data_IF_615422559996
#
_entry.id   IF_615422559996
#
_cell.length_a   1.000
_cell.length_b   1.000
_cell.length_c   1.000
_cell.angle_alpha   90.00
_cell.angle_beta   90.00
_cell.angle_gamma   90.00
#
_symmetry.space_group_name_H-M   'P 1'
#
loop_
_entity.id
_entity.type
_entity.pdbx_description
1 polymer ?
#
# COMPACT_ATOMS: atom_id res chain seq x y z
N UNK A 1 -15.01 24.69 6.13
CA UNK A 1 -13.85 24.18 5.84
C UNK A 1 -13.86 23.16 4.61
N UNK A 2 -13.84 23.59 3.22
CA UNK A 2 -13.54 22.51 2.37
C UNK A 2 -12.83 21.16 3.23
N UNK A 3 -13.37 20.03 2.58
CA UNK A 3 -12.68 19.22 3.36
C UNK A 3 -10.96 18.95 2.17
N UNK A 4 -9.87 19.45 2.65
CA UNK A 4 -8.85 19.17 1.32
C UNK A 4 -8.65 17.88 1.18
N UNK A 5 -8.92 17.80 -0.11
CA UNK A 5 -8.38 16.14 -0.32
C UNK A 5 -6.59 16.15 -0.26
N UNK A 6 -6.49 14.75 0.02
CA UNK A 6 -5.33 14.07 0.50
C UNK A 6 -4.96 13.07 -0.06
N UNK A 7 -3.61 13.60 -0.58
CA UNK A 7 -2.98 12.92 -2.02
C UNK A 7 -2.10 11.66 -0.92
N UNK A 8 -1.81 10.95 -1.93
CA UNK A 8 -1.36 9.35 -1.26
C UNK A 8 -0.41 9.00 -2.28
N UNK A 9 0.29 8.01 -2.30
CA UNK A 9 1.10 7.40 -3.59
C UNK A 9 1.75 5.52 -2.86
N UNK A 10 2.90 5.44 -3.77
CA UNK A 10 3.46 4.25 -3.46
C UNK A 10 5.02 4.38 -3.97
N UNK A 11 5.90 3.83 -3.90
CA UNK A 11 7.33 3.92 -4.52
C UNK A 11 6.69 3.01 -5.44
N UNK A 12 7.56 3.07 -6.73
CA UNK A 12 7.84 2.42 -8.12
C UNK A 12 9.92 2.11 -8.03
N UNK A 13 9.63 1.04 -8.83
CA UNK A 13 11.38 1.16 -9.40
C UNK A 13 11.90 2.76 -9.79
N UNK A 14 12.90 3.55 -8.72
CA UNK A 14 13.62 4.55 -9.48
C UNK A 14 12.43 5.33 -9.36
N UNK A 15 11.07 5.39 -8.61
CA UNK A 15 10.32 6.81 -8.59
C UNK A 15 9.34 6.55 -7.82
N UNK A 16 8.66 7.43 -7.60
CA UNK A 16 6.67 8.00 -6.92
C UNK A 16 5.89 8.03 -7.83
N UNK A 17 5.12 7.03 -7.59
CA UNK A 17 3.34 7.37 -7.71
C UNK A 17 2.54 7.73 -6.70
N UNK A 18 2.31 9.24 -6.94
CA UNK A 18 0.98 9.77 -6.43
C UNK A 18 -0.24 10.09 -7.11
N UNK A 19 -0.92 9.45 -6.56
CA UNK A 19 -2.82 9.71 -6.65
C UNK A 19 -3.24 11.30 -5.94
N UNK A 20 -4.13 11.76 -7.10
CA UNK A 20 -4.58 13.38 -6.39
C UNK A 20 -6.03 12.66 -6.92
N UNK A 21 -6.83 13.61 -6.95
CA UNK A 21 -8.31 13.50 -7.11
C UNK A 21 -8.89 13.21 -8.59
N UNK A 22 -8.63 13.33 -9.63
CA UNK A 22 -8.46 13.30 -10.80
C UNK A 22 -7.62 12.80 -11.18
N UNK A 23 -6.49 12.52 -11.21
CA UNK A 23 -5.30 11.66 -12.02
C UNK A 23 -4.37 11.17 -11.11
N UNK A 24 -3.07 10.78 -11.59
CA UNK A 24 -2.01 9.98 -11.42
C UNK A 24 -0.94 10.80 -12.29
N UNK A 25 0.18 10.90 -11.20
CA UNK A 25 1.60 10.91 -11.70
C UNK A 25 2.36 10.07 -11.29
N UNK A 26 2.96 9.42 -12.37
CA UNK A 26 4.23 8.71 -11.69
C UNK A 26 5.72 9.50 -12.41
N UNK A 27 6.81 9.71 -11.40
CA UNK A 27 7.87 10.30 -11.72
C UNK A 27 8.87 9.24 -11.46
N UNK A 28 9.97 9.00 -12.28
CA UNK A 28 10.44 7.97 -12.52
C UNK A 28 12.54 8.50 -12.39
N UNK A 29 13.18 8.21 -12.05
CA UNK A 29 14.18 8.70 -12.64
C UNK A 29 15.11 8.38 -13.22
N UNK A 30 15.89 8.65 -14.48
CA UNK A 30 16.31 7.88 -15.14
C UNK A 30 17.92 7.47 -14.96
N UNK A 31 18.64 6.60 -15.52
CA UNK A 31 20.24 6.50 -15.09
C UNK A 31 21.20 7.52 -15.74
N UNK A 32 20.43 8.46 -16.41
CA UNK A 32 21.12 9.86 -16.66
C UNK A 32 20.75 11.08 -15.93
N UNK A 33 19.88 10.61 -14.96
CA UNK A 33 19.78 11.58 -14.04
C UNK A 33 18.32 12.03 -14.27
N UNK A 34 17.82 12.25 -15.24
CA UNK A 34 16.66 12.87 -15.76
C UNK A 34 15.74 12.33 -14.74
N UNK A 35 14.57 13.53 -14.87
CA UNK A 35 13.38 12.40 -14.29
C UNK A 35 12.55 12.64 -15.63
N UNK A 36 11.68 11.10 -15.69
CA UNK A 36 10.83 10.82 -16.56
C UNK A 36 9.13 10.70 -15.99
N UNK A 37 8.29 11.97 -15.75
CA UNK A 37 7.12 11.90 -15.35
C UNK A 37 6.01 11.69 -16.47
N UNK A 38 5.08 10.99 -15.83
CA UNK A 38 3.73 10.27 -16.67
C UNK A 38 2.66 10.57 -16.12
N UNK A 39 1.70 11.34 -16.83
CA UNK A 39 0.37 11.67 -16.51
C UNK A 39 -0.68 10.91 -16.69
N UNK A 40 -1.93 10.65 -15.93
CA UNK A 40 -3.02 9.26 -16.38
C UNK A 40 -4.00 9.77 -15.69
N UNK A 41 -4.99 10.23 -16.48
CA UNK A 41 -6.01 10.66 -15.76
C UNK A 41 -7.33 9.21 -15.39
N UNK A 42 -7.95 9.66 -13.84
CA UNK A 42 -8.32 8.03 -13.13
C UNK A 42 -9.83 8.03 -14.08
N UNK A 43 -9.63 6.34 -14.10
CA UNK A 43 -10.98 6.29 -14.39
C UNK A 43 -11.87 6.40 -13.84
N UNK A 44 -13.61 6.90 -14.29
CA UNK A 44 -14.68 7.33 -13.54
C UNK A 44 -15.20 6.44 -12.29
N UNK A 45 -14.80 5.21 -12.22
CA UNK A 45 -15.22 4.54 -11.57
C UNK A 45 -14.56 5.12 -9.96
N UNK A 46 -13.25 5.31 -10.15
CA UNK A 46 -12.44 6.07 -9.05
C UNK A 46 -12.85 7.12 -8.35
N UNK A 47 -13.47 8.06 -9.11
CA UNK A 47 -13.94 9.44 -8.87
C UNK A 47 -15.31 9.85 -8.14
N UNK A 48 -16.34 8.95 -8.48
CA UNK A 48 -17.80 8.78 -8.64
C UNK A 48 -18.25 8.76 -6.74
N UNK A 49 -19.24 9.41 -6.96
CA UNK A 49 -20.26 8.88 -5.55
C UNK A 49 -20.59 7.51 -5.03
N UNK A 50 -20.11 6.23 -5.24
CA UNK A 50 -19.98 5.20 -4.46
C UNK A 50 -18.40 5.55 -3.91
N UNK A 51 -17.14 6.18 -4.39
CA UNK A 51 -15.98 6.35 -3.45
C UNK A 51 -15.91 6.72 -1.86
N UNK A 52 -17.57 7.41 -1.60
CA UNK A 52 -17.84 8.20 -0.89
C UNK A 52 -18.60 7.01 0.42
N UNK A 53 -19.14 6.45 0.22
CA UNK A 53 -19.84 5.46 0.24
C UNK A 53 -19.31 4.33 1.34
N UNK A 54 -19.80 4.35 2.58
CA UNK A 54 -19.03 3.74 3.85
C UNK A 54 -19.06 2.15 3.10
N UNK A 55 -17.69 1.05 3.53
CA UNK A 55 -18.03 -0.16 3.75
C UNK A 55 -17.66 -0.38 1.85
N UNK A 56 -18.75 0.69 0.61
CA UNK A 56 -18.30 0.38 -0.81
C UNK A 56 -17.30 0.86 -0.87
N UNK A 57 -16.50 2.28 -0.58
CA UNK A 57 -15.86 2.46 -0.83
C UNK A 57 -14.32 1.72 -0.47
N UNK A 58 -14.32 1.19 0.10
CA UNK A 58 -13.27 0.05 0.88
C UNK A 58 -12.90 -1.15 -0.36
N UNK A 59 -13.74 -1.30 -1.02
CA UNK A 59 -13.70 -2.33 -2.00
C UNK A 59 -12.85 -1.54 -3.04
N UNK A 60 -13.69 -0.53 -3.51
CA UNK A 60 -13.29 0.60 -4.89
C UNK A 60 -11.69 1.06 -4.95
N UNK A 61 -11.32 1.41 -3.08
CA UNK A 61 -9.61 1.80 -3.25
C UNK A 61 -8.84 0.35 -3.31
N UNK A 62 -9.52 -0.82 -2.55
CA UNK A 62 -8.59 -1.84 -2.42
C UNK A 62 -8.39 -2.20 -4.18
N UNK A 63 -9.68 -2.31 -4.85
CA UNK A 63 -8.95 -2.49 -6.65
C UNK A 63 -8.66 -1.43 -7.37
N UNK A 64 -8.81 -0.02 -6.57
CA UNK A 64 -7.97 1.19 -7.25
C UNK A 64 -6.39 0.82 -7.06
N UNK A 65 -6.15 0.42 -5.53
CA UNK A 65 -4.71 0.27 -5.40
C UNK A 65 -3.93 -0.63 -6.10
N UNK A 66 -4.43 -1.77 -5.96
CA UNK A 66 -4.15 -2.91 -6.78
C UNK A 66 -3.81 -2.34 -8.32
N UNK A 67 -5.08 -2.53 -9.03
CA UNK A 67 -4.91 -1.59 -10.95
C UNK A 67 -3.72 -1.07 -10.70
N UNK A 68 -3.96 0.27 -10.19
CA UNK A 68 -3.02 1.39 -10.52
C UNK A 68 -1.59 1.18 -9.92
N UNK A 69 -1.54 0.78 -9.07
CA UNK A 69 -0.08 0.28 -7.84
C UNK A 69 0.55 -1.27 -9.08
N UNK A 70 -0.26 -2.09 -9.40
CA UNK A 70 0.63 -2.95 -10.45
C UNK A 70 0.56 -2.35 -11.66
N UNK A 71 -0.30 -1.31 -12.49
CA UNK A 71 0.22 -0.40 -13.60
C UNK A 71 1.32 0.83 -13.69
N UNK A 72 1.80 0.95 -12.49
CA UNK A 72 2.74 1.70 -11.62
C UNK A 72 4.23 1.44 -11.89
N UNK A 73 4.06 -0.29 -11.22
CA UNK A 73 5.21 -1.25 -10.91
C UNK A 73 5.70 -1.23 -12.22
N UNK A 74 4.64 -2.48 -13.11
CA UNK A 74 4.89 -2.42 -14.79
C UNK A 74 6.13 -1.51 -15.28
N UNK A 75 5.04 -0.25 -15.50
CA UNK A 75 5.74 0.69 -15.95
C UNK A 75 6.88 1.12 -15.78
N UNK A 76 7.05 1.45 -14.22
CA UNK A 76 8.66 1.90 -14.00
C UNK A 76 9.30 0.30 -14.06
N UNK A 77 9.23 -0.72 -14.46
CA UNK A 77 10.08 -2.09 -14.61
C UNK A 77 10.59 -1.48 -16.63
N UNK A 78 9.42 -1.63 -16.89
CA UNK A 78 9.66 -0.87 -18.65
C UNK A 78 10.40 -0.19 -18.64
N UNK A 79 10.53 0.90 -18.21
CA UNK A 79 11.45 1.96 -18.26
C UNK A 79 12.88 1.77 -18.27
N UNK A 80 13.15 1.42 -16.82
CA UNK A 80 14.36 0.15 -16.00
C UNK A 80 15.07 -0.70 -17.00
N UNK A 81 14.13 -1.36 -17.56
CA UNK A 81 15.18 -2.35 -18.66
C UNK A 81 15.18 -1.71 -20.04
N UNK A 82 14.25 -0.53 -20.69
CA UNK A 82 14.59 0.35 -21.93
C UNK A 82 15.61 1.11 -22.03
N UNK A 83 16.11 1.41 -20.64
CA UNK A 83 17.53 2.05 -20.60
C UNK A 83 18.97 1.16 -20.63
N UNK A 84 18.98 -0.17 -19.91
CA UNK A 84 19.55 -1.08 -20.27
C UNK A 84 20.09 -1.68 -21.72
N UNK A 85 19.42 -0.88 -22.33
CA UNK A 85 19.40 -1.69 -23.74
C UNK A 85 18.60 -3.20 -23.91
N UNK A 86 18.06 -3.61 -23.08
CA UNK A 86 16.88 -4.67 -23.32
C UNK A 86 16.08 -4.20 -23.86
N UNK A 87 15.34 -5.45 -24.76
CA UNK A 87 14.47 -5.60 -25.52
C UNK A 87 12.92 -5.04 -23.92
N UNK A 88 12.15 -4.08 -25.26
CA UNK A 88 10.85 -4.56 -23.95
C UNK A 88 10.35 -5.46 -23.30
N UNK A 89 9.85 -6.06 -22.26
CA UNK A 89 9.73 -6.73 -21.69
C UNK A 89 8.43 -7.71 -22.18
N UNK A 90 8.04 -9.08 -22.88
CA UNK A 90 6.85 -9.08 -23.07
C UNK A 90 5.57 -9.08 -21.67
N UNK A 91 5.09 -8.69 -22.42
CA UNK A 91 3.13 -8.73 -21.67
C UNK A 91 3.18 -9.75 -20.96
N UNK A 92 3.28 -10.93 -22.04
CA UNK A 92 2.81 -12.16 -21.28
C UNK A 92 3.98 -12.83 -19.99
N UNK A 93 5.55 -12.15 -19.91
CA UNK A 93 6.52 -12.90 -18.94
C UNK A 93 5.87 -11.11 -17.54
N UNK A 94 5.50 -10.48 -17.56
CA UNK A 94 5.10 -9.30 -16.97
C UNK A 94 4.10 -9.99 -15.65
N UNK A 95 2.67 -10.22 -16.40
CA UNK A 95 1.31 -10.80 -16.18
C UNK A 95 2.17 -12.34 -15.39
N UNK A 96 2.71 -12.90 -16.16
CA UNK A 96 3.53 -14.18 -15.70
C UNK A 96 4.48 -14.27 -13.70
N UNK A 97 4.81 -13.04 -14.17
CA UNK A 97 5.42 -12.78 -12.97
C UNK A 97 4.57 -12.16 -11.53
N UNK A 98 3.65 -11.26 -11.94
CA UNK A 98 2.44 -10.49 -11.57
C UNK A 98 1.96 -12.13 -10.39
N UNK A 99 1.38 -13.21 -11.34
CA UNK A 99 0.46 -14.08 -10.98
C UNK A 99 1.28 -15.46 -10.01
N UNK A 100 2.21 -15.52 -10.52
CA UNK A 100 3.28 -15.68 -9.46
C UNK A 100 3.45 -15.09 -7.97
N UNK A 101 3.77 -14.54 -8.16
CA UNK A 101 3.85 -13.22 -7.13
C UNK A 101 2.68 -13.41 -5.89
N UNK A 102 1.55 -13.43 -6.35
CA UNK A 102 0.06 -13.69 -5.76
C UNK A 102 0.29 -14.71 -5.50
N UNK A 103 0.38 -15.91 -6.22
CA UNK A 103 0.54 -17.50 -5.84
C UNK A 103 1.29 -17.39 -4.46
N UNK A 104 2.11 -16.66 -4.69
CA UNK A 104 3.32 -16.87 -3.44
C UNK A 104 2.87 -16.23 -2.32
N UNK A 105 1.75 -15.43 -2.23
CA UNK A 105 1.34 -14.67 -1.13
C UNK A 105 0.32 -15.40 -1.09
N UNK A 106 -0.25 -16.06 -1.72
CA UNK A 106 -1.65 -16.67 -1.06
C UNK A 106 -0.63 -18.14 -0.13
N UNK A 107 0.17 -18.46 -0.99
CA UNK A 107 0.34 -19.46 -0.23
C UNK A 107 1.75 -19.02 1.15
N UNK A 108 2.18 -18.38 1.42
CA UNK A 108 3.09 -17.99 2.42
C UNK A 108 2.05 -17.27 3.54
N UNK A 109 1.07 -16.73 3.16
CA UNK A 109 0.17 -15.45 4.29
C UNK A 109 -1.32 -16.05 4.41
N UNK A 110 -1.71 -16.96 3.42
CA UNK A 110 -3.06 -17.93 3.96
C UNK A 110 -2.69 -19.22 4.20
N UNK A 111 -1.93 -20.23 2.77
CA UNK A 111 -1.83 -21.52 3.10
C UNK A 111 -0.52 -21.85 3.95
N UNK A 112 0.67 -21.47 4.62
CA UNK A 112 1.48 -21.95 5.34
C UNK A 112 0.86 -21.40 6.60
N UNK A 113 0.20 -20.82 7.26
CA UNK A 113 -0.37 -20.91 8.53
C UNK A 113 -1.88 -21.70 8.52
N UNK A 114 -2.10 -21.50 8.13
CA UNK A 114 -3.43 -22.33 7.91
C UNK A 114 -3.29 -24.33 7.94
N UNK A 115 -2.12 -24.40 7.46
CA UNK A 115 -1.68 -26.06 7.09
C UNK A 115 -1.06 -26.29 8.80
N UNK A 116 0.12 -24.73 8.91
CA UNK A 116 0.95 -25.16 9.92
C UNK A 116 -0.64 -25.34 11.64
N UNK A 117 -1.34 -24.51 11.67
CA UNK A 117 -2.24 -24.60 12.47
C UNK A 117 -2.94 -25.95 12.53
N UNK A 118 -3.03 -26.06 11.10
CA UNK A 118 -4.48 -27.29 11.15
C UNK A 118 -3.59 -28.82 11.55
N UNK A 119 -2.26 -28.68 11.25
CA UNK A 119 -1.47 -30.01 11.42
C UNK A 119 -0.62 -30.23 12.42
N UNK A 120 -0.34 -28.76 13.27
CA UNK A 120 0.89 -28.88 14.46
C UNK A 120 -0.35 -28.10 15.42
N UNK A 121 -1.39 -27.65 15.47
CA UNK A 121 -2.18 -27.44 16.85
C UNK A 121 -3.05 -27.89 17.08
N UNK A 122 -4.00 -28.08 15.85
CA UNK A 122 -5.20 -27.93 16.01
C UNK A 122 -5.56 -29.47 16.85
N UNK A 123 -4.60 -30.85 16.63
CA UNK A 123 -4.91 -31.49 17.43
C UNK A 123 -4.34 -31.71 18.83
N UNK A 124 -4.00 -30.93 18.89
CA UNK A 124 -3.81 -30.20 20.28
C UNK A 124 -4.87 -29.62 21.32
N UNK A 125 -5.88 -28.84 20.41
CA UNK A 125 -5.99 -27.55 20.95
C UNK A 125 -8.25 -27.88 20.33
N UNK A 126 -9.02 -27.92 21.43
CA UNK A 126 -10.61 -27.81 21.04
C UNK A 126 -11.30 -27.29 21.24
N UNK A 127 -10.06 -25.88 21.13
CA UNK A 127 -10.55 -24.12 20.79
C UNK A 127 -10.89 -23.89 19.45
N UNK A 128 -11.83 -23.55 18.90
CA UNK A 128 -11.70 -22.72 17.68
C UNK A 128 -11.47 -21.74 17.58
N UNK A 129 -11.54 -20.68 18.71
CA UNK A 129 -11.01 -19.01 19.01
C UNK A 129 -9.53 -19.23 19.43
N UNK A 130 -8.95 -20.22 20.00
CA UNK A 130 -7.89 -20.51 20.33
C UNK A 130 -6.47 -20.51 18.97
N UNK A 131 -7.48 -21.64 18.19
CA UNK A 131 -6.46 -22.09 17.15
C UNK A 131 -6.48 -21.15 16.23
N UNK A 132 -7.43 -20.22 15.28
CA UNK A 132 -7.74 -18.85 15.08
C UNK A 132 -6.84 -17.86 15.15
N UNK A 133 -6.72 -17.73 16.89
CA UNK A 133 -5.93 -16.96 17.37
C UNK A 133 -4.17 -16.95 16.75
N UNK A 134 -3.85 -18.46 16.98
CA UNK A 134 -2.81 -18.81 16.93
C UNK A 134 -2.33 -18.99 15.56
N UNK A 135 -3.61 -18.99 14.30
CA UNK A 135 -3.34 -18.93 12.67
C UNK A 135 -2.43 -17.51 12.65
N UNK A 136 -3.16 -17.03 13.08
CA UNK A 136 -3.34 -15.41 13.10
C UNK A 136 -2.04 -14.60 13.56
N UNK A 137 -1.52 -15.29 14.78
CA UNK A 137 -0.25 -14.66 15.36
C UNK A 137 0.69 -15.55 14.26
N UNK A 138 1.17 -16.59 13.45
CA UNK A 138 1.82 -17.24 12.95
C UNK A 138 1.69 -16.26 11.52
N UNK A 139 0.53 -15.83 11.08
CA UNK A 139 0.86 -14.75 9.86
C UNK A 139 1.58 -13.98 9.79
N UNK A 140 0.94 -13.02 11.42
CA UNK A 140 2.37 -12.18 11.90
C UNK A 140 3.24 -12.14 12.00
N UNK A 141 3.78 -13.17 12.64
CA UNK A 141 5.39 -14.07 12.46
C UNK A 141 5.82 -13.97 11.11
N UNK A 142 5.45 -14.57 10.31
CA UNK A 142 5.74 -14.70 8.81
C UNK A 142 5.82 -13.36 7.83
N UNK A 143 4.67 -12.89 8.46
CA UNK A 143 4.55 -11.24 7.70
C UNK A 143 6.17 -10.30 8.05
N UNK A 144 6.06 -10.23 9.17
CA UNK A 144 7.45 -9.72 9.61
C UNK A 144 8.37 -10.32 9.41
N UNK A 145 8.55 -11.53 9.42
CA UNK A 145 9.92 -12.24 8.84
C UNK A 145 10.42 -12.03 7.21
N UNK A 146 8.93 -12.41 6.86
CA UNK A 146 9.12 -11.23 4.93
C UNK A 146 9.52 -10.18 5.48
N UNK A 147 9.18 -9.29 5.94
CA UNK A 147 9.20 -8.09 5.73
C UNK A 147 10.51 -7.78 6.29
N UNK A 148 11.21 -8.07 6.75
CA UNK A 148 12.82 -7.62 7.72
C UNK A 148 13.40 -9.29 6.35
N UNK A 149 13.42 -9.90 5.77
CA UNK A 149 14.27 -10.67 4.65
C UNK A 149 14.25 -9.62 3.31
N UNK A 150 12.91 -9.52 2.42
CA UNK A 150 12.93 -8.16 1.54
C UNK A 150 13.66 -7.18 2.19
N UNK A 151 13.83 -6.69 3.58
CA UNK A 151 14.50 -5.16 3.73
C UNK A 151 15.61 -5.43 3.46
N UNK A 152 16.59 -6.35 3.46
CA UNK A 152 18.12 -6.82 2.92
C UNK A 152 18.63 -6.83 1.75
N UNK A 153 17.56 -6.86 0.83
CA UNK A 153 17.75 -6.88 -0.42
C UNK A 153 17.99 -5.14 -0.92
N UNK A 154 19.37 -5.32 -1.58
CA UNK A 154 19.40 -3.41 -1.59
C UNK A 154 18.80 -3.13 -2.84
N UNK A 155 18.36 -3.86 -3.41
CA UNK A 155 17.18 -3.04 -4.65
C UNK A 155 15.63 -2.74 -4.02
N UNK A 156 15.32 -3.38 -2.94
CA UNK A 156 14.39 -3.41 -2.18
C UNK A 156 14.38 -2.22 -1.40
N UNK A 157 15.78 -2.26 -0.87
CA UNK A 157 16.23 -1.02 0.32
C UNK A 157 15.48 0.24 -0.25
N UNK A 158 15.85 0.16 -2.00
CA UNK A 158 16.17 1.91 -2.52
C UNK A 158 14.73 2.33 -2.85
N UNK A 159 13.87 0.94 -3.13
CA UNK A 159 12.02 0.99 -2.84
C UNK A 159 11.53 2.07 -1.64
N UNK A 160 12.11 1.62 -0.50
CA UNK A 160 11.77 1.41 0.41
C UNK A 160 12.60 3.13 1.41
N UNK A 161 13.41 3.58 0.28
CA UNK A 161 13.83 5.51 0.32
C UNK A 161 12.65 5.95 -0.76
N UNK A 162 12.85 5.54 -1.73
CA UNK A 162 11.44 6.55 -2.54
C UNK A 162 10.21 6.44 -1.47
N UNK A 163 10.36 5.13 -0.71
CA UNK A 163 8.61 4.87 -0.03
C UNK A 163 8.96 6.32 1.37
N UNK A 164 10.06 6.52 1.49
CA UNK A 164 10.25 7.35 2.57
C UNK A 164 9.93 8.87 2.44
N UNK A 165 10.69 8.87 0.66
CA UNK A 165 10.58 10.18 -0.02
C UNK A 165 8.86 10.58 -0.03
N UNK A 166 7.98 9.22 -0.76
CA UNK A 166 6.29 9.93 -1.08
C UNK A 166 6.03 10.01 0.60
N UNK A 167 6.03 9.59 1.55
CA UNK A 167 5.65 10.00 2.67
C UNK A 167 6.06 11.26 3.20
N UNK A 168 7.23 11.65 3.01
CA UNK A 168 8.14 13.17 3.29
C UNK A 168 7.27 14.32 2.91
N UNK A 169 7.12 14.16 1.32
CA UNK A 169 6.34 14.96 0.68
C UNK A 169 4.93 15.41 0.91
N UNK A 170 4.15 14.10 1.01
CA UNK A 170 2.76 14.06 1.59
C UNK A 170 2.48 14.70 2.28
N UNK A 171 3.76 14.60 3.97
CA UNK A 171 3.28 15.08 5.10
C UNK A 171 3.80 17.06 4.79
N UNK A 172 4.94 17.01 4.12
CA UNK A 172 4.81 18.13 4.12
C UNK A 172 3.67 19.06 3.64
N UNK A 173 3.47 18.82 2.37
CA UNK A 173 2.49 19.00 1.68
C UNK A 173 1.00 19.73 2.59
N UNK A 174 0.83 18.25 3.55
CA UNK A 174 -0.39 18.28 4.52
C UNK A 174 -0.04 19.31 5.48
N UNK A 175 1.28 19.85 5.51
CA UNK A 175 1.29 20.87 7.24
C UNK A 175 1.36 22.04 6.18
N UNK A 176 1.61 22.26 4.87
CA UNK A 176 1.24 23.44 4.45
C UNK A 176 2.49 24.28 3.85
N UNK A 177 3.50 23.79 3.68
CA UNK A 177 5.30 23.91 3.46
C UNK A 177 5.52 24.09 1.87
N UNK A 178 6.33 24.82 1.49
CA UNK A 178 7.14 25.24 0.29
C UNK A 178 7.66 23.35 -0.42
N UNK A 179 7.40 22.85 -1.42
CA UNK A 179 7.34 21.62 -2.11
C UNK A 179 9.35 21.74 -2.66
N UNK A 180 10.21 22.51 -1.56
CA UNK A 180 11.68 22.28 -1.46
C UNK A 180 12.57 21.18 -1.02
N UNK A 181 13.49 20.87 -1.68
CA UNK A 181 14.06 19.43 -0.78
C UNK A 181 14.24 20.01 0.21
N UNK A 182 14.99 21.12 0.93
CA UNK A 182 15.23 21.70 2.00
C UNK A 182 14.47 21.61 3.42
N UNK A 183 13.17 22.27 2.65
CA UNK A 183 11.91 21.79 3.39
C UNK A 183 11.27 20.01 3.89
N UNK A 184 11.22 19.79 2.63
CA UNK A 184 10.90 18.39 3.21
C UNK A 184 11.17 17.32 3.63
N UNK A 185 12.59 17.10 3.36
CA UNK A 185 13.71 16.49 4.31
C UNK A 185 13.86 16.52 5.56
N UNK A 186 13.21 17.56 6.11
CA UNK A 186 12.87 17.91 7.84
C UNK A 186 11.65 17.25 8.19
N UNK A 187 10.71 16.61 7.26
CA UNK A 187 10.08 15.71 7.55
C UNK A 187 9.60 14.12 7.68
N UNK A 188 8.68 13.69 8.37
CA UNK A 188 8.76 12.04 8.86
C UNK A 188 8.62 11.35 7.62
N UNK A 189 9.26 10.37 8.35
CA UNK A 189 8.83 9.14 6.84
C UNK A 189 7.92 8.19 7.32
N UNK A 190 6.83 8.34 8.57
CA UNK A 190 6.25 7.57 8.80
C UNK A 190 4.51 8.42 8.55
N UNK A 191 3.31 8.13 7.95
CA UNK A 191 2.69 8.72 8.08
C UNK A 191 1.35 7.20 8.08
N UNK A 192 0.15 8.43 8.77
CA UNK A 192 -0.93 7.64 9.09
C UNK A 192 -1.76 7.03 8.00
N UNK A 193 -1.65 7.20 7.31
CA UNK A 193 -2.39 6.36 5.65
C UNK A 193 -1.70 5.72 4.92
N UNK A 194 -0.37 5.50 5.54
CA UNK A 194 0.02 4.09 5.11
C UNK A 194 -0.22 2.64 4.16
N UNK A 195 -0.03 2.14 3.55
CA UNK A 195 -0.21 0.72 2.79
C UNK A 195 -0.01 -0.02 3.83
N UNK A 196 0.97 0.15 4.47
CA UNK A 196 2.16 -0.87 5.22
C UNK A 196 1.43 -1.08 6.60
N UNK A 197 0.68 0.07 6.99
CA UNK A 197 -0.39 0.04 8.65
C UNK A 197 -1.48 -0.25 7.74
N UNK A 198 -1.82 -0.11 6.92
CA UNK A 198 -3.35 -0.93 6.35
C UNK A 198 -3.43 -2.66 6.42
N UNK A 199 -1.84 -2.74 5.68
CA UNK A 199 -2.09 -4.64 5.86
C UNK A 199 -1.88 -5.16 6.99
N UNK A 200 -1.00 -4.63 8.23
CA UNK A 200 -0.90 -4.74 9.63
C UNK A 200 -2.39 -4.60 10.67
N UNK A 201 -3.46 -3.62 9.98
CA UNK A 201 -4.71 -3.65 10.37
C UNK A 201 -5.52 -5.35 9.80
N UNK A 202 -5.16 -5.11 8.21
CA UNK A 202 -6.36 -6.35 6.99
C UNK A 202 -5.34 -7.48 8.42
N UNK A 203 -4.13 -8.06 9.07
CA UNK A 203 -3.78 -9.21 9.34
C UNK A 203 -4.71 -9.12 11.01
N UNK A 204 -4.79 -8.05 11.81
CA UNK A 204 -5.47 -7.80 13.02
C UNK A 204 -6.71 -8.12 12.89
N UNK A 205 -7.67 -7.39 11.77
CA UNK A 205 -8.56 -7.75 11.98
C UNK A 205 -9.29 -8.82 11.25
N UNK A 206 -8.65 -9.66 9.93
CA UNK A 206 -8.45 -11.52 9.62
C UNK A 206 -8.45 -12.43 11.30
N UNK A 207 -8.03 -11.60 12.12
CA UNK A 207 -7.80 -12.89 12.76
C UNK A 207 -9.59 -12.83 14.11
N UNK A 208 -10.06 -12.07 14.42
CA UNK A 208 -11.36 -11.74 14.44
C UNK A 208 -12.29 -12.41 13.32
N UNK A 209 -12.03 -11.97 12.13
CA UNK A 209 -13.15 -12.13 11.44
C UNK A 209 -13.28 -13.99 11.08
N UNK A 210 -11.97 -14.82 11.25
CA UNK A 210 -11.78 -16.18 10.90
C UNK A 210 -11.74 -16.97 12.15
N UNK A 211 -11.86 -16.14 13.32
CA UNK A 211 -12.47 -16.63 14.36
C UNK A 211 -13.83 -16.78 14.42
N UNK A 212 -15.05 -16.21 14.31
CA UNK A 212 -16.54 -16.40 14.03
C UNK A 212 -16.57 -17.14 13.19
N UNK A 213 -15.80 -17.90 11.87
CA UNK A 213 -15.94 -18.77 10.92
C UNK A 213 -15.65 -20.31 11.63
N UNK A 214 -14.89 -20.17 12.39
CA UNK A 214 -14.69 -20.83 13.60
C UNK A 214 -13.33 -22.44 13.03
N UNK A 215 -13.86 -23.53 13.02
CA UNK A 215 -13.09 -25.11 12.82
C UNK A 215 -13.80 -25.39 11.62
N UNK A 216 -14.26 -24.97 10.66
CA UNK A 216 -15.00 -25.85 9.64
C UNK A 216 -14.00 -27.27 8.90
N UNK A 217 -14.49 -28.01 8.28
CA UNK A 217 -13.79 -28.82 7.22
C UNK A 217 -12.48 -28.13 6.43
N UNK A 218 -11.60 -28.71 5.74
CA UNK A 218 -10.16 -28.41 5.16
C UNK A 218 -10.54 -27.13 4.43
N UNK A 219 -11.53 -27.81 3.28
CA UNK A 219 -11.79 -26.95 2.15
C UNK A 219 -12.82 -25.70 2.47
N UNK A 220 -13.66 -25.60 3.08
CA UNK A 220 -14.87 -24.52 3.87
C UNK A 220 -13.59 -23.86 4.69
N UNK A 221 -12.56 -24.32 5.21
CA UNK A 221 -11.88 -22.99 5.84
C UNK A 221 -10.65 -22.51 5.04
N UNK A 222 -9.95 -23.32 3.95
CA UNK A 222 -9.36 -22.81 3.01
C UNK A 222 -10.60 -22.00 1.79
N UNK A 223 -11.39 -22.13 1.87
CA UNK A 223 -12.56 -21.08 1.16
C UNK A 223 -12.77 -19.64 1.51
N UNK A 224 -12.99 -19.96 2.60
CA UNK A 224 -13.22 -18.86 3.47
C UNK A 224 -12.36 -17.68 3.50
N UNK A 225 -10.94 -18.32 3.70
CA UNK A 225 -10.10 -17.36 3.74
C UNK A 225 -9.32 -16.90 2.25
N UNK A 226 -10.18 -17.19 1.63
CA UNK A 226 -10.28 -16.08 0.64
C UNK A 226 -11.45 -15.63 -0.06
N UNK A 227 -12.44 -15.99 0.37
CA UNK A 227 -13.79 -15.45 0.22
C UNK A 227 -13.83 -14.16 0.86
N UNK A 228 -13.32 -14.24 2.10
CA UNK A 228 -13.33 -12.83 3.36
C UNK A 228 -12.42 -11.89 2.93
N UNK A 229 -11.36 -11.94 2.35
CA UNK A 229 -10.48 -11.08 1.74
C UNK A 229 -11.02 -9.93 1.99
N UNK A 230 -12.59 -9.50 1.31
CA UNK A 230 -13.29 -8.15 0.66
C UNK A 230 -13.64 -7.88 1.94
N UNK A 231 -14.26 -8.91 2.81
CA UNK A 231 -15.00 -7.99 3.98
C UNK A 231 -13.61 -7.67 4.56
N UNK A 232 -12.22 -8.34 4.85
CA UNK A 232 -11.74 -8.09 5.86
C UNK A 232 -11.14 -6.74 5.35
N UNK A 233 -10.53 -6.16 4.15
CA UNK A 233 -10.09 -4.92 3.76
C UNK A 233 -11.14 -3.96 4.02
N UNK A 234 -12.57 -4.13 3.76
CA UNK A 234 -13.56 -3.38 3.87
C UNK A 234 -13.66 -2.47 5.28
N UNK A 235 -13.23 -3.38 6.23
CA UNK A 235 -13.45 -3.16 7.89
C UNK A 235 -12.19 -2.71 7.92
N UNK A 236 -11.09 -3.16 7.49
CA UNK A 236 -9.56 -2.59 7.81
C UNK A 236 -9.64 -1.02 7.31
N UNK A 237 -10.60 -0.81 5.89
CA UNK A 237 -10.12 0.43 5.18
C UNK A 237 -10.95 1.25 6.05
N UNK A 238 -12.40 1.18 6.45
CA UNK A 238 -12.71 2.09 7.55
C UNK A 238 -12.15 2.25 9.34
N UNK A 239 -11.67 1.42 9.41
CA UNK A 239 -10.61 1.67 10.86
C UNK A 239 -9.36 2.34 10.49
N UNK A 240 -8.36 2.17 9.15
CA UNK A 240 -7.65 2.94 9.62
C UNK A 240 -7.98 4.08 9.17
N UNK A 241 -9.09 4.50 8.13
CA UNK A 241 -9.72 5.99 7.77
C UNK A 241 -10.22 6.74 9.51
N UNK A 242 -10.91 6.07 10.19
CA UNK A 242 -11.30 7.07 11.63
C UNK A 242 -9.92 6.55 12.56
N UNK A 243 -9.07 6.08 12.29
CA UNK A 243 -7.85 6.03 13.04
C UNK A 243 -6.93 7.03 12.42
N UNK A 244 -6.67 7.52 11.31
CA UNK A 244 -5.85 9.15 10.78
C UNK A 244 -6.47 10.48 11.05
N UNK A 245 -8.08 10.31 10.92
CA UNK A 245 -8.78 11.35 11.07
C UNK A 245 -8.55 11.65 13.10
N UNK A 246 -8.45 10.49 13.65
CA UNK A 246 -8.49 11.00 15.17
C UNK A 246 -6.95 10.54 15.73
N UNK A 247 -6.28 10.69 14.78
CA UNK A 247 -4.77 10.30 15.25
C UNK A 247 -4.01 10.91 16.47
N UNK A 248 -4.76 12.42 17.01
CA UNK A 248 -4.23 13.47 17.70
C UNK A 248 -4.81 12.56 19.54
N UNK A 249 -5.66 11.70 19.03
CA UNK A 249 -6.19 11.05 20.31
C UNK A 249 -5.16 10.05 20.61
N UNK A 250 -5.02 10.32 22.06
CA UNK A 250 -3.22 9.57 22.45
C UNK A 250 -3.47 7.71 22.15
N UNK A 251 -5.35 7.30 22.83
CA UNK A 251 -5.70 5.62 22.71
C UNK A 251 -5.62 5.55 21.16
N UNK A 252 -6.05 6.22 20.30
CA UNK A 252 -5.68 5.67 18.49
C UNK A 252 -4.60 5.56 18.01
N UNK A 253 -3.74 7.03 18.93
CA UNK A 253 -2.25 6.68 18.42
C UNK A 253 -1.31 5.51 19.04
N UNK A 254 -1.71 5.30 20.07
CA UNK A 254 -1.18 3.88 20.95
C UNK A 254 -1.51 2.42 20.02
N UNK A 255 -3.15 2.51 19.67
CA UNK A 255 -3.51 1.33 18.86
C UNK A 255 -3.16 1.33 17.42
N UNK A 256 -2.80 2.49 16.84
CA UNK A 256 -1.91 2.27 15.62
C UNK A 256 -0.35 2.17 15.79
N UNK A 257 0.18 2.80 16.58
CA UNK A 257 1.69 2.65 16.70
C UNK A 257 2.48 0.93 16.39
N UNK A 258 1.29 -0.36 16.52
CA UNK A 258 2.40 -0.96 16.03
C UNK A 258 1.96 -1.17 14.56
N UNK A 259 0.91 -1.06 13.82
CA UNK A 259 1.20 -0.34 11.84
C UNK A 259 2.14 0.84 11.69
N UNK A 260 2.48 1.59 12.72
CA UNK A 260 3.60 3.06 12.19
C UNK A 260 4.73 2.01 12.48
N UNK A 261 5.54 1.25 13.78
CA UNK A 261 6.80 0.63 13.85
C UNK A 261 7.00 -0.26 12.54
N UNK A 262 5.73 -1.25 12.25
CA UNK A 262 6.19 -1.68 10.78
C UNK A 262 6.40 -1.32 10.14
N UNK A 263 5.81 0.43 9.77
CA UNK A 263 6.64 1.18 8.36
C UNK A 263 8.00 1.26 8.38
N UNK A 264 8.05 1.76 9.60
CA UNK A 264 9.91 1.82 9.76
C UNK A 264 11.11 0.25 9.26
N UNK A 265 10.48 -0.65 8.97
CA UNK A 265 10.55 -1.72 8.55
C UNK A 265 10.48 -1.75 6.55
N UNK A 266 9.69 -1.18 6.10
CA UNK A 266 9.47 -0.82 4.45
C UNK A 266 9.76 0.91 4.23
N UNK A 267 10.11 1.76 5.03
CA UNK A 267 10.49 3.01 4.77
C UNK A 267 11.74 3.09 5.16
N UNK A 268 12.75 4.06 4.32
CA UNK A 268 13.87 4.60 4.42
C UNK A 268 14.14 6.04 4.80
N UNK A 269 15.41 6.39 5.12
CA UNK A 269 15.82 7.65 4.85
C UNK A 269 16.09 8.14 3.63
N UNK A 270 15.36 8.60 2.41
CA UNK A 270 15.68 8.94 0.87
C UNK A 270 16.66 10.09 0.84
N UNK A 271 17.54 9.84 0.04
CA UNK A 271 18.72 11.22 0.08
C UNK A 271 17.60 11.89 -1.33
N UNK A 272 18.21 13.64 -1.73
CA UNK A 272 17.67 15.02 -2.25
C UNK A 272 17.26 14.08 -3.17
N UNK A 273 18.06 13.73 -4.22
CA UNK A 273 17.61 13.35 -5.74
C UNK A 273 16.19 12.55 -5.45
N UNK A 274 15.94 11.53 -4.55
CA UNK A 274 14.56 10.95 -4.58
C UNK A 274 13.51 11.49 -3.80
N UNK A 275 14.19 12.47 -3.41
CA UNK A 275 12.73 13.34 -2.64
C UNK A 275 12.43 14.65 -3.81
N UNK A 276 13.27 15.10 -5.00
CA UNK A 276 12.83 15.71 -6.01
C UNK A 276 12.41 14.54 -6.97
N UNK A 277 12.15 13.52 -6.95
CA UNK A 277 10.98 12.99 -7.85
C UNK A 277 9.61 13.16 -7.30
N UNK A 278 9.64 12.52 -6.08
CA UNK A 278 8.12 12.64 -4.87
C UNK A 278 7.45 13.93 -5.25
N UNK A 279 8.52 14.87 -4.87
CA UNK A 279 8.05 16.58 -5.70
C UNK A 279 7.68 16.60 -6.75
N UNK A 280 8.29 15.88 -8.04
CA UNK A 280 7.89 15.87 -8.87
C UNK A 280 6.28 15.54 -9.54
N UNK A 281 6.24 13.93 -8.64
CA UNK A 281 5.07 13.56 -8.97
C UNK A 281 4.12 14.13 -8.10
N UNK A 282 3.94 14.65 -7.14
CA UNK A 282 3.63 15.42 -6.29
C UNK A 282 2.82 17.04 -7.00
N UNK A 283 4.06 17.78 -7.44
CA UNK A 283 3.13 18.91 -8.53
C UNK A 283 2.28 18.57 -9.39
N UNK A 284 2.90 17.37 -10.18
CA UNK A 284 2.09 17.29 -10.99
C UNK A 284 0.66 16.57 -10.83
N UNK A 285 0.68 15.73 -10.60
CA UNK A 285 -0.80 15.43 -9.95
C UNK A 285 -1.44 16.81 -9.17
N UNK A 286 -1.02 17.97 -8.41
CA UNK A 286 -1.76 19.09 -8.40
C UNK A 286 -1.95 19.60 -9.23
N UNK A 287 -1.13 19.83 -10.50
CA UNK A 287 -1.66 20.58 -11.70
C UNK A 287 -2.95 19.93 -12.86
N UNK A 288 -2.72 19.04 -12.22
CA UNK A 288 -3.89 17.87 -13.38
C UNK A 288 -5.17 18.13 -12.15
N UNK A 289 -5.44 18.61 -10.87
CA UNK A 289 -6.46 18.63 -10.25
C UNK A 289 -6.73 20.19 -10.18
N UNK A 290 -6.03 20.89 -10.38
CA UNK A 290 -6.05 22.50 -10.72
C UNK A 290 -6.82 22.99 -11.86
N UNK A 291 -6.31 21.92 -12.75
CA UNK A 291 -6.96 22.13 -14.32
C UNK A 291 -8.54 21.86 -14.45
N UNK A 292 -8.66 20.58 -13.92
CA UNK A 292 -9.96 20.28 -13.70
C UNK A 292 -10.64 21.00 -12.92
N UNK A 293 -10.45 21.24 -11.89
CA UNK A 293 -11.39 22.33 -11.25
C UNK A 293 -12.00 23.78 -12.19
N UNK A 294 -10.76 23.92 -12.63
CA UNK A 294 -11.04 25.24 -13.25
C UNK A 294 -12.15 25.13 -14.65
N UNK A 295 -11.47 23.77 -15.45
CA UNK A 295 -12.76 23.31 -16.79
C UNK A 295 -13.86 23.24 -16.13
N UNK A 296 -14.29 22.59 -15.10
CA UNK A 296 -15.99 22.31 -14.23
C UNK A 296 -16.69 23.43 -13.82
N UNK A 297 -16.16 24.94 -14.02
CA UNK A 297 -16.38 26.10 -13.75
C UNK A 297 -16.90 26.77 -14.22
N UNK A 298 -17.28 26.72 -15.76
CA UNK A 298 -17.41 27.06 -17.26
C UNK A 298 -19.09 26.03 -17.56
#
# INVERSE_FOLDING_TARGET
MEKSFHYGGQAVMEGVMIRGKEGVAISIRQPNGELNTVRQPLASIYKGRLREMPFVRGIIVLVETLVLGTQSLLHSAQVAAAEEGEEKIPAVLLWGIVAASLALGVALFIMIPLFATRYLIDPYINSALLSNVLEGLIRIGIFIAYLKMISLIPYIKRVFEYHGAEHKVVNAYEAGVPLKVEAVKNYSTAHARCGTAFLFIVLIVSIFVFALVGQPTLWIRILSRIALIPVIAVISYEIMKFGAAHINNKVVRVLLSPGLMLQSMTTREPDDSQIEAAISALNEVIEIDQTADSSGST
#
